data_IF_493136556262
#
_entry.id   IF_493136556262
#
_cell.length_a   1.000
_cell.length_b   1.000
_cell.length_c   1.000
_cell.angle_alpha   90.00
_cell.angle_beta   90.00
_cell.angle_gamma   90.00
#
_symmetry.space_group_name_H-M   'P 1'
#
loop_
_entity.id
_entity.type
_entity.pdbx_description
1 polymer ?
#
# COMPACT_ATOMS: atom_id res chain seq x y z
N UNK A 1 22.24 8.36 4.28
CA UNK A 1 21.20 7.17 3.35
C UNK A 1 20.00 8.00 3.65
N UNK A 2 19.72 7.94 2.56
CA UNK A 2 17.97 8.48 2.29
C UNK A 2 17.21 6.40 2.58
N UNK A 3 16.27 6.87 3.39
CA UNK A 3 15.63 5.64 3.30
C UNK A 3 14.60 5.35 2.89
N UNK A 4 14.65 4.28 2.21
CA UNK A 4 13.51 4.13 1.14
C UNK A 4 12.64 3.94 1.84
N UNK A 5 11.32 4.41 1.41
CA UNK A 5 10.07 4.50 1.64
C UNK A 5 9.34 3.47 0.53
N UNK A 6 9.53 1.98 1.00
CA UNK A 6 8.61 0.68 0.48
C UNK A 6 7.41 0.89 0.50
N UNK A 7 6.60 1.33 1.41
CA UNK A 7 5.26 1.78 2.07
C UNK A 7 4.62 2.03 0.22
N UNK A 8 5.52 3.53 -0.26
CA UNK A 8 4.94 4.36 -1.23
C UNK A 8 4.77 3.66 -2.52
N UNK A 9 6.09 2.53 -2.89
CA UNK A 9 6.79 2.01 -3.69
C UNK A 9 5.36 0.98 -3.78
N UNK A 10 4.95 0.06 -2.98
CA UNK A 10 4.25 -0.98 -2.85
C UNK A 10 2.78 -0.42 -3.33
N UNK A 11 2.83 0.91 -2.54
CA UNK A 11 1.13 1.45 -3.41
C UNK A 11 1.02 1.89 -4.54
N UNK A 12 2.34 1.77 -4.92
CA UNK A 12 2.51 2.65 -6.45
C UNK A 12 1.35 1.45 -7.67
N UNK A 13 0.37 2.52 -8.09
CA UNK A 13 0.27 1.96 -9.31
C UNK A 13 0.54 1.76 -10.30
N UNK A 14 1.80 2.03 -10.57
CA UNK A 14 3.29 2.02 -11.15
C UNK A 14 4.10 0.73 -10.48
N UNK A 15 3.92 0.00 -9.93
CA UNK A 15 4.59 -0.74 -9.26
C UNK A 15 3.72 -2.27 -10.09
N UNK A 16 2.51 -1.88 -9.78
CA UNK A 16 1.54 -2.94 -9.89
C UNK A 16 1.27 -3.23 -11.15
N UNK A 17 1.13 -2.18 -11.77
CA UNK A 17 1.23 -2.09 -13.72
C UNK A 17 2.23 -2.76 -13.99
N UNK A 18 3.32 -2.70 -13.69
CA UNK A 18 4.84 -3.43 -14.23
C UNK A 18 4.56 -4.81 -13.98
N UNK A 19 4.65 -5.60 -12.51
CA UNK A 19 3.71 -6.49 -12.03
C UNK A 19 3.19 -7.00 -13.06
N UNK A 20 1.93 -7.06 -13.15
CA UNK A 20 1.26 -7.10 -13.87
C UNK A 20 1.38 -7.06 -15.50
N UNK A 21 2.10 -6.23 -16.26
CA UNK A 21 2.93 -6.70 -17.54
C UNK A 21 3.82 -7.75 -17.43
N UNK A 22 5.01 -7.56 -16.51
CA UNK A 22 5.67 -8.58 -16.26
C UNK A 22 4.77 -10.01 -16.16
N UNK A 23 4.27 -10.62 -15.23
CA UNK A 23 3.31 -11.49 -15.27
C UNK A 23 2.42 -12.34 -16.82
N UNK A 24 2.00 -10.99 -17.55
CA UNK A 24 1.47 -11.66 -18.35
C UNK A 24 2.43 -11.94 -19.68
N UNK A 25 3.52 -11.03 -19.81
CA UNK A 25 4.47 -11.31 -20.70
C UNK A 25 5.18 -13.40 -20.00
N UNK A 26 5.49 -13.31 -18.65
CA UNK A 26 5.91 -14.10 -18.92
C UNK A 26 5.46 -15.85 -18.79
N UNK A 27 3.77 -15.02 -18.80
CA UNK A 27 2.89 -16.50 -19.16
C UNK A 27 2.93 -16.56 -20.32
N UNK A 28 2.43 -15.48 -20.99
CA UNK A 28 2.61 -15.50 -22.63
C UNK A 28 3.56 -16.44 -22.97
N UNK A 29 4.98 -16.36 -22.85
CA UNK A 29 6.17 -16.59 -23.31
C UNK A 29 6.55 -18.28 -22.63
N UNK A 30 5.75 -19.00 -22.04
CA UNK A 30 5.90 -20.35 -21.47
C UNK A 30 4.43 -20.63 -21.64
N UNK A 31 3.28 -20.52 -22.79
CA UNK A 31 2.61 -20.90 -23.78
C UNK A 31 1.37 -21.16 -22.83
N UNK A 32 1.12 -20.34 -21.89
CA UNK A 32 -0.25 -20.25 -21.30
C UNK A 32 -1.16 -19.92 -22.02
N UNK A 33 -2.22 -20.52 -21.41
CA UNK A 33 -3.68 -20.84 -22.36
C UNK A 33 -4.07 -19.08 -21.87
N UNK A 34 -5.15 -18.12 -22.99
CA UNK A 34 -5.41 -17.01 -22.73
C UNK A 34 -6.27 -16.68 -21.41
N UNK A 35 -7.12 -17.64 -21.07
CA UNK A 35 -7.86 -17.82 -19.55
C UNK A 35 -7.17 -18.23 -18.69
N UNK A 36 -6.27 -18.43 -18.38
CA UNK A 36 -5.03 -18.49 -17.19
C UNK A 36 -4.19 -16.95 -17.16
N UNK A 37 -4.29 -16.26 -18.82
CA UNK A 37 -3.39 -14.84 -18.51
C UNK A 37 -4.35 -14.41 -17.85
N UNK A 38 -5.14 -14.29 -18.15
CA UNK A 38 -6.37 -12.83 -18.10
C UNK A 38 -6.52 -13.44 -16.54
N UNK A 39 -6.92 -14.72 -15.49
CA UNK A 39 -7.30 -14.68 -14.20
C UNK A 39 -6.23 -14.44 -13.60
N UNK A 40 -4.84 -15.11 -14.09
CA UNK A 40 -3.00 -14.39 -13.16
C UNK A 40 -3.72 -12.58 -13.36
N UNK A 41 -3.78 -11.79 -14.22
CA UNK A 41 -3.87 -10.88 -15.04
C UNK A 41 -4.68 -10.13 -14.09
N UNK A 42 -6.07 -10.48 -13.64
CA UNK A 42 -7.29 -9.97 -12.54
C UNK A 42 -6.61 -10.56 -10.99
N UNK A 43 -5.90 -11.60 -10.64
CA UNK A 43 -5.57 -12.05 -9.62
C UNK A 43 -4.29 -10.97 -9.16
N UNK A 44 -3.25 -10.54 -9.83
CA UNK A 44 -2.37 -9.59 -9.70
C UNK A 44 -3.09 -7.89 -9.53
N UNK A 45 -4.09 -7.53 -10.01
CA UNK A 45 -5.09 -6.85 -10.02
C UNK A 45 -5.88 -6.58 -8.15
N UNK A 46 -6.78 -7.86 -8.38
CA UNK A 46 -7.40 -7.53 -6.70
C UNK A 46 -6.23 -7.96 -5.70
N UNK A 47 -4.95 -8.71 -5.45
CA UNK A 47 -4.01 -8.26 -4.47
C UNK A 47 -3.52 -6.66 -4.48
N UNK A 48 -3.16 -6.56 -5.43
CA UNK A 48 -2.52 -4.42 -5.86
C UNK A 48 -3.72 -3.87 -4.98
N UNK A 49 -4.80 -3.94 -5.14
CA UNK A 49 -6.24 -3.35 -4.29
C UNK A 49 -6.35 -3.72 -3.04
N UNK A 50 -6.42 -4.69 -2.50
CA UNK A 50 -6.05 -4.98 -1.10
C UNK A 50 -4.79 -4.37 -0.79
N UNK A 51 -3.74 -4.31 -1.07
CA UNK A 51 -2.46 -3.77 -0.76
C UNK A 51 -2.61 -2.39 -0.78
N UNK A 52 -3.04 -1.96 -1.71
CA UNK A 52 -3.21 -0.06 -1.29
C UNK A 52 -4.46 -0.45 -0.43
N UNK A 53 -5.22 -0.57 -0.14
CA UNK A 53 -6.29 -0.41 0.68
C UNK A 53 -5.58 -0.74 2.26
N UNK A 54 -5.11 -1.77 2.64
CA UNK A 54 -4.42 -1.87 3.73
C UNK A 54 -3.10 -0.45 4.16
N UNK A 55 -2.83 -0.09 3.44
CA UNK A 55 -1.87 1.53 3.21
C UNK A 55 -2.73 2.89 3.53
N UNK A 56 -3.52 2.46 3.30
CA UNK A 56 -4.49 3.89 3.37
C UNK A 56 -5.28 4.13 4.56
N UNK A 57 -5.61 2.66 5.09
CA UNK A 57 -6.00 2.70 6.42
C UNK A 57 -4.55 2.68 7.80
N UNK A 58 -3.53 1.93 7.19
CA UNK A 58 -2.39 2.31 8.23
C UNK A 58 -1.87 3.84 8.01
N UNK A 59 -2.27 4.32 7.02
CA UNK A 59 -1.92 5.60 6.76
C UNK A 59 -2.63 7.05 7.62
N UNK A 60 -4.23 6.21 7.67
CA UNK A 60 -5.19 7.14 8.25
C UNK A 60 -4.89 7.02 9.86
N UNK A 61 -4.37 5.88 10.27
CA UNK A 61 -4.51 5.30 11.98
C UNK A 61 -3.08 5.72 11.85
N UNK A 62 -2.03 6.25 11.40
CA UNK A 62 -0.40 6.73 12.12
C UNK A 62 -1.17 7.90 12.46
N UNK A 63 -1.94 8.70 11.10
CA UNK A 63 -2.13 10.16 11.40
C UNK A 63 -3.00 10.59 12.89
N UNK A 64 -4.16 9.24 12.93
CA UNK A 64 -4.89 9.69 14.36
C UNK A 64 -4.02 9.19 15.82
N UNK A 65 -2.86 8.01 15.49
CA UNK A 65 -2.14 7.69 16.72
C UNK A 65 -1.03 9.57 17.29
N UNK A 66 -0.78 10.03 16.11
CA UNK A 66 -0.22 11.19 16.07
C UNK A 66 -1.02 12.60 16.67
N UNK A 67 -2.25 12.82 16.29
CA UNK A 67 -3.36 13.58 16.68
C UNK A 67 -3.72 13.49 18.44
N UNK A 68 -4.09 12.12 18.46
CA UNK A 68 -4.07 12.03 19.86
C UNK A 68 -2.99 11.70 20.90
N UNK A 69 -1.97 11.96 20.21
CA UNK A 69 -0.58 12.00 21.27
C UNK A 69 -0.76 13.59 21.64
N UNK A 70 -0.53 14.52 20.23
CA UNK A 70 -0.46 15.76 20.51
C UNK A 70 -1.55 16.11 21.47
N UNK A 71 -3.08 15.90 21.40
CA UNK A 71 -3.87 16.70 22.56
C UNK A 71 -3.83 15.67 23.66
N UNK A 72 -3.10 14.67 24.69
CA UNK A 72 -2.79 14.21 24.99
C UNK A 72 -1.67 15.55 26.06
N UNK A 73 -0.49 15.38 25.58
CA UNK A 73 0.35 16.46 25.23
C UNK A 73 0.05 17.78 25.58
N UNK A 74 -1.03 18.49 25.12
CA UNK A 74 -1.51 19.90 25.61
C UNK A 74 -2.52 19.62 26.71
N UNK A 75 -2.92 18.55 26.83
CA UNK A 75 -4.36 18.40 28.11
C UNK A 75 -3.15 18.42 29.63
N UNK A 76 -1.80 18.13 29.47
CA UNK A 76 -1.02 17.49 30.54
C UNK A 76 0.01 19.35 30.65
N UNK A 77 -0.01 20.24 29.67
CA UNK A 77 0.26 21.29 29.84
C UNK A 77 -0.69 21.91 30.59
N UNK A 78 -1.72 22.04 30.44
CA UNK A 78 -2.95 23.20 30.85
C UNK A 78 -2.84 22.89 32.40
N UNK A 79 -3.22 21.44 32.61
CA UNK A 79 -3.05 21.22 34.29
C UNK A 79 -2.01 21.32 34.90
N UNK A 80 -0.77 21.41 34.31
CA UNK A 80 0.46 21.86 35.09
C UNK A 80 0.51 23.46 35.16
N UNK A 81 -0.31 23.97 34.24
CA UNK A 81 -0.47 25.79 34.39
C UNK A 81 -1.23 26.30 35.57
N UNK A 82 -2.59 25.63 35.92
CA UNK A 82 -3.48 25.34 37.06
C UNK A 82 -2.58 25.33 38.30
#
# INVERSE_FOLDING_TARGET
>A
MDKIDWTRKLASWKFWALVAALGTSVLVAVGAGEEAVVQVTGLIGAVGTVVAYIFAEAYIDGKRSDGERSDMYEGKREEKAE
#
